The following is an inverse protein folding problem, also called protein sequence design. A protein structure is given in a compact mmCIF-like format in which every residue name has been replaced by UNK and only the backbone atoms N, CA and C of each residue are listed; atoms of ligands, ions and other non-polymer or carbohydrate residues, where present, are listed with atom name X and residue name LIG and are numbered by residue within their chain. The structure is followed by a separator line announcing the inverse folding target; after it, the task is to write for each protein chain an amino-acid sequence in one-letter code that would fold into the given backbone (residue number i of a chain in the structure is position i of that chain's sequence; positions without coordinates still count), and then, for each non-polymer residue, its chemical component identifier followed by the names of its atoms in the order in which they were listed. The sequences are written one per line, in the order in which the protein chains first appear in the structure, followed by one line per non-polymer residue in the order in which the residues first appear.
data_IF_527761340114
#
_entry.id   IF_527761340114
#
_cell.length_a   1.000
_cell.length_b   1.000
_cell.length_c   1.000
_cell.angle_alpha   90.00
_cell.angle_beta   90.00
_cell.angle_gamma   90.00
#
_symmetry.space_group_name_H-M   'P 1'
#
loop_
_entity.id
_entity.type
_entity.pdbx_description
1 polymer ?
#
# COMPACT_ATOMS: atom_id res chain seq x y z
N UNK A 1 -3.85 5.86 -14.70
CA UNK A 1 -4.45 6.27 -13.82
C UNK A 1 -6.12 5.95 -13.04
N UNK A 2 -7.00 5.81 -13.81
CA UNK A 2 -7.99 5.58 -13.31
C UNK A 2 -8.49 4.65 -12.70
N UNK A 3 -7.62 3.88 -11.83
CA UNK A 3 -7.34 2.30 -10.88
C UNK A 3 -6.62 3.01 -10.00
N UNK A 4 -5.52 4.03 -9.73
CA UNK A 4 -5.20 3.91 -8.32
C UNK A 4 -5.81 5.34 -7.12
N UNK A 5 -6.50 6.16 -8.47
CA UNK A 5 -7.20 7.15 -7.13
C UNK A 5 -8.23 6.83 -6.50
N UNK A 6 -8.99 5.75 -6.99
CA UNK A 6 -10.31 5.15 -6.00
C UNK A 6 -9.78 4.27 -5.31
N UNK A 7 -8.64 3.59 -5.30
CA UNK A 7 -7.80 2.85 -4.46
C UNK A 7 -7.36 3.32 -2.79
N UNK A 8 -7.16 4.72 -3.42
CA UNK A 8 -6.03 5.46 -2.37
C UNK A 8 -7.53 6.07 -1.78
N UNK A 9 -8.32 6.51 -2.35
CA UNK A 9 -9.14 7.48 -1.09
C UNK A 9 -10.28 7.00 -0.81
N UNK A 10 -10.47 5.29 -1.45
CA UNK A 10 -11.60 4.41 -1.23
C UNK A 10 -11.03 4.09 0.62
N UNK A 11 -9.55 3.77 0.16
CA UNK A 11 -8.95 3.43 1.96
C UNK A 11 -8.53 4.08 3.00
N UNK A 12 -8.30 5.28 2.34
CA UNK A 12 -8.61 6.52 3.55
C UNK A 12 -9.95 6.38 3.48
N UNK A 13 -11.07 6.75 3.26
CA UNK A 13 -12.31 7.04 3.34
C UNK A 13 -12.23 6.22 4.36
N UNK A 14 -12.23 4.85 4.31
CA UNK A 14 -12.57 3.44 5.65
C UNK A 14 -12.02 3.70 6.32
N UNK A 15 -10.35 3.70 6.64
CA UNK A 15 -9.68 4.28 8.06
C UNK A 15 -10.35 5.41 8.53
N UNK A 16 -10.64 6.54 7.64
CA UNK A 16 -11.46 7.99 8.22
C UNK A 16 -12.75 7.28 9.30
N UNK A 17 -13.68 6.69 8.40
CA UNK A 17 -14.85 6.89 9.24
C UNK A 17 -14.82 5.18 9.99
N UNK A 18 -13.52 4.37 10.12
CA UNK A 18 -13.24 3.84 11.49
C UNK A 18 -12.99 4.79 12.67
N UNK A 19 -12.19 5.46 12.53
CA UNK A 19 -11.53 6.89 13.05
C UNK A 19 -12.36 7.60 14.14
N UNK A 20 -14.09 7.88 13.34
CA UNK A 20 -14.77 8.37 13.97
C UNK A 20 -15.88 7.32 14.24
N UNK A 21 -15.96 5.99 14.02
CA UNK A 21 -16.85 5.44 14.42
C UNK A 21 -17.04 5.74 16.28
N UNK A 22 -18.44 5.70 16.51
CA UNK A 22 -18.60 5.74 18.29
C UNK A 22 -18.79 4.35 18.94
N UNK A 23 -18.84 3.25 18.18
CA UNK A 23 -18.36 2.03 18.55
C UNK A 23 -16.57 2.00 18.63
N UNK A 24 -16.59 1.17 19.70
CA UNK A 24 -14.67 1.56 19.69
C UNK A 24 -14.29 0.19 18.95
N UNK A 25 -13.98 1.00 17.80
CA UNK A 25 -12.94 -0.22 16.83
C UNK A 25 -11.52 -0.44 17.61
N UNK A 26 -11.25 -1.49 17.40
CA UNK A 26 -9.93 -2.38 18.32
C UNK A 26 -8.87 -2.25 17.54
N UNK A 27 -9.23 -2.59 16.55
CA UNK A 27 -7.70 -2.78 15.58
C UNK A 27 -8.56 -3.17 14.05
N UNK A 28 -7.73 -2.55 12.94
CA UNK A 28 -7.69 -2.50 11.71
C UNK A 28 -7.00 -3.36 11.53
N UNK A 29 -6.94 -4.23 9.89
CA UNK A 29 -6.20 -4.93 9.40
C UNK A 29 -6.44 -4.49 8.00
N UNK A 30 -5.48 -4.36 7.20
CA UNK A 30 -5.30 -3.75 5.74
C UNK A 30 -4.71 -4.71 5.01
N UNK A 31 -5.20 -5.60 4.31
CA UNK A 31 -4.26 -6.21 3.37
C UNK A 31 -4.05 -5.67 2.01
N UNK A 32 -3.04 -5.47 2.48
CA UNK A 32 -1.62 -5.00 1.10
C UNK A 32 -1.44 -6.41 0.39
N UNK A 33 -0.15 -6.38 -0.43
CA UNK A 33 0.41 -6.92 -1.74
C UNK A 33 1.37 -6.96 -1.30
N UNK A 34 2.85 -8.53 -1.83
CA UNK A 34 3.66 -8.24 -1.71
C UNK A 34 4.91 -7.34 -3.29
N UNK A 35 3.57 -7.08 -3.62
CA UNK A 35 3.20 -6.32 -4.93
C UNK A 35 4.17 -4.71 -4.50
N UNK A 36 3.96 -4.32 -3.53
CA UNK A 36 3.92 -3.01 -2.59
C UNK A 36 5.27 -2.93 -1.98
N UNK A 37 6.41 -4.05 -2.06
CA UNK A 37 7.42 -3.95 -1.31
C UNK A 37 8.73 -4.82 -2.19
N UNK A 38 8.42 -5.14 -3.51
CA UNK A 38 9.38 -5.60 -4.27
C UNK A 38 9.41 -5.03 -5.53
N UNK A 39 9.17 -3.72 -6.41
CA UNK A 39 9.29 -3.33 -7.47
C UNK A 39 10.03 -2.36 -7.41
N UNK A 40 11.19 -2.23 -7.77
CA UNK A 40 12.46 -1.42 -7.76
C UNK A 40 13.73 -1.97 -8.90
N UNK A 41 14.37 -1.04 -8.91
CA UNK A 41 15.73 -1.19 -9.86
C UNK A 41 16.76 -1.98 -9.26
N UNK A 42 16.79 -1.89 -8.51
CA UNK A 42 17.56 -2.85 -6.92
C UNK A 42 17.23 -3.91 -6.52
N UNK A 43 15.61 -4.44 -6.84
CA UNK A 43 14.97 -5.50 -6.36
C UNK A 43 15.61 -7.01 -6.46
N UNK A 44 16.52 -7.01 -7.75
CA UNK A 44 17.24 -8.50 -7.62
C UNK A 44 18.19 -8.64 -6.82
N UNK A 45 19.29 -7.21 -5.81
CA UNK A 45 20.00 -7.37 -5.67
C UNK A 45 19.74 -7.38 -3.70
N UNK A 46 18.47 -6.92 -3.53
CA UNK A 46 17.72 -6.83 -2.43
C UNK A 46 16.90 -8.23 -2.20
N UNK A 47 17.69 -9.08 -1.57
CA UNK A 47 16.89 -10.41 -0.82
C UNK A 47 18.23 -11.10 0.34
N UNK A 48 17.41 -11.04 1.54
CA UNK A 48 15.95 -11.41 1.49
C UNK A 48 14.97 -9.85 1.70
N UNK A 49 13.70 -9.92 1.20
CA UNK A 49 13.06 -8.72 1.35
C UNK A 49 12.79 -8.82 2.83
N UNK A 50 12.32 -7.80 3.22
CA UNK A 50 11.61 -7.16 4.46
C UNK A 50 10.47 -6.52 4.32
N UNK A 51 10.46 -6.50 5.55
CA UNK A 51 8.95 -5.05 5.88
C UNK A 51 9.51 -3.61 5.83
N UNK A 52 10.52 -3.74 5.80
CA UNK A 52 10.88 -2.27 5.82
C UNK A 52 11.18 -1.59 4.48
N UNK A 53 10.61 -2.74 3.68
CA UNK A 53 10.42 -2.33 1.88
C UNK A 53 9.45 -2.13 1.31
N UNK A 54 9.96 -0.92 0.39
CA UNK A 54 8.86 -0.38 -0.28
C UNK A 54 9.29 -0.22 -1.87
N UNK A 55 8.06 -0.39 -2.72
CA UNK A 55 8.38 -0.61 -3.99
C UNK A 55 8.83 0.98 -4.82
N UNK A 56 9.39 1.15 -5.29
CA UNK A 56 10.01 2.57 -5.94
C UNK A 56 8.00 3.06 -6.57
N UNK A 57 7.95 4.13 -6.77
CA UNK A 57 6.93 4.74 -7.08
C UNK A 57 7.20 5.15 -8.96
N UNK A 58 8.18 5.88 -9.03
CA UNK A 58 8.52 5.67 -10.63
C UNK A 58 8.88 4.54 -11.31
N UNK A 59 9.66 3.32 -10.73
CA UNK A 59 9.66 2.47 -11.37
C UNK A 59 8.27 2.01 -11.36
N UNK A 60 7.47 1.31 -10.95
CA UNK A 60 5.90 1.14 -11.31
C UNK A 60 5.47 2.05 -11.79
N UNK A 61 5.32 3.60 -12.45
CA UNK A 61 4.76 4.39 -13.08
C UNK A 61 5.54 3.94 -14.58
N UNK A 62 7.08 3.80 -14.74
CA UNK A 62 7.89 3.06 -16.05
C UNK A 62 6.93 1.60 -16.35
N UNK A 63 6.67 1.45 -15.64
CA UNK A 63 6.45 -0.36 -16.06
C UNK A 63 5.27 -0.47 -16.02
N UNK A 64 4.16 0.15 -16.16
CA UNK A 64 2.32 -0.11 -15.91
C UNK A 64 2.17 0.68 -17.16
#
# INVERSE_FOLDING_TARGET
ESLLDPCIKGTVNVLKSCSRSKCSIKRVVLTSSCSAIRYRADAQQVSPLSESHWSDAEYCKRHN
#
